data_IF_461339179893
#
_entry.id   IF_461339179893
#
_cell.length_a   1.000
_cell.length_b   1.000
_cell.length_c   1.000
_cell.angle_alpha   90.00
_cell.angle_beta   90.00
_cell.angle_gamma   90.00
#
_symmetry.space_group_name_H-M   'P 1'
#
loop_
_entity.id
_entity.type
_entity.pdbx_description
1 polymer ?
#
# COMPACT_ATOMS: atom_id res chain seq x y z
N UNK A 1 0.45 6.75 16.06
CA UNK A 1 2.41 6.19 16.20
C UNK A 1 2.79 7.22 15.73
N UNK A 2 3.93 7.49 15.74
CA UNK A 2 5.15 8.46 15.88
C UNK A 2 5.68 7.86 14.43
N UNK A 3 6.15 8.95 13.25
CA UNK A 3 7.22 8.40 12.60
C UNK A 3 8.52 8.78 12.99
N UNK A 4 8.93 7.85 12.65
CA UNK A 4 10.70 7.66 13.05
C UNK A 4 11.67 6.92 11.90
N UNK A 5 12.34 7.71 11.67
CA UNK A 5 13.54 7.79 10.71
C UNK A 5 14.22 6.82 11.24
N UNK A 6 13.99 5.48 10.20
CA UNK A 6 14.55 4.26 10.77
C UNK A 6 15.35 3.69 9.75
N UNK A 7 16.65 2.88 9.67
CA UNK A 7 16.87 1.96 7.97
C UNK A 7 15.91 1.03 7.83
N UNK A 8 15.43 1.50 6.90
CA UNK A 8 14.22 0.64 6.05
C UNK A 8 13.46 1.63 5.85
N UNK A 9 13.02 2.73 6.14
CA UNK A 9 12.12 4.02 5.33
C UNK A 9 11.90 3.57 4.36
N UNK A 10 10.72 3.78 3.98
CA UNK A 10 10.34 3.12 2.26
C UNK A 10 10.28 1.80 1.71
N UNK A 11 10.21 0.93 2.88
CA UNK A 11 9.96 -0.56 2.29
C UNK A 11 8.80 -0.90 1.79
N UNK A 12 7.98 -0.21 2.75
CA UNK A 12 6.55 -0.22 2.27
C UNK A 12 6.16 0.14 1.48
N UNK A 13 6.84 0.85 0.57
CA UNK A 13 6.05 1.82 -0.64
C UNK A 13 6.98 0.85 -1.57
N UNK A 14 7.84 0.59 -1.41
CA UNK A 14 8.37 -0.46 -2.45
C UNK A 14 7.84 -1.66 -2.32
N UNK A 15 7.24 -2.06 -1.26
CA UNK A 15 6.27 -3.44 -1.59
C UNK A 15 5.12 -3.16 -2.09
N UNK A 16 4.43 -1.87 -1.59
CA UNK A 16 3.31 -1.53 -2.68
C UNK A 16 3.42 -1.61 -4.08
N UNK A 17 4.13 -0.72 -4.46
CA UNK A 17 4.60 -0.59 -6.13
C UNK A 17 4.82 -1.62 -6.16
N UNK A 18 5.94 -2.19 -5.95
CA UNK A 18 5.73 -3.85 -6.66
C UNK A 18 4.74 -4.73 -6.59
N UNK A 19 3.71 -4.90 -5.68
CA UNK A 19 2.56 -5.15 -5.35
C UNK A 19 1.48 -4.41 -6.60
N UNK A 20 1.28 -3.10 -6.92
CA UNK A 20 0.66 -2.93 -7.83
C UNK A 20 0.78 -3.10 -9.49
N UNK A 21 2.85 -2.97 -9.67
CA UNK A 21 2.32 -3.51 -10.48
C UNK A 21 2.19 -4.86 -10.99
N UNK A 22 2.51 -6.10 -9.68
CA UNK A 22 2.07 -7.00 -10.02
C UNK A 22 0.43 -7.31 -10.19
N UNK A 23 -0.61 -6.24 -9.88
CA UNK A 23 -2.43 -6.70 -9.66
C UNK A 23 -2.36 -6.43 -11.68
N UNK A 24 -1.19 -5.44 -12.65
CA UNK A 24 -1.47 -5.20 -14.13
C UNK A 24 -1.25 -6.82 -14.31
N UNK A 25 -0.79 -7.54 -13.65
CA UNK A 25 -0.30 -8.87 -14.91
C UNK A 25 -0.70 -10.47 -13.84
N UNK A 26 -0.86 -11.07 -14.46
CA UNK A 26 -1.66 -12.63 -13.75
C UNK A 26 -1.01 -13.49 -12.92
N UNK A 27 0.09 -12.74 -12.73
CA UNK A 27 1.09 -13.43 -11.36
C UNK A 27 -0.10 -13.69 -10.41
N UNK A 28 0.25 -14.88 -9.49
CA UNK A 28 -0.53 -15.47 -8.58
C UNK A 28 -0.21 -14.28 -7.08
N UNK A 29 -1.13 -13.67 -6.65
CA UNK A 29 -0.49 -13.18 -5.62
C UNK A 29 -0.56 -14.61 -4.05
N UNK A 30 0.88 -14.90 -3.25
CA UNK A 30 0.42 -16.03 -2.19
C UNK A 30 0.16 -14.90 -0.73
N UNK A 31 1.05 -13.88 -0.90
CA UNK A 31 0.56 -12.93 0.84
C UNK A 31 0.81 -11.58 0.48
N UNK A 32 -0.36 -11.05 1.39
CA UNK A 32 -0.69 -9.44 0.96
C UNK A 32 -1.30 -9.17 2.40
N UNK A 33 -0.88 -8.02 2.92
CA UNK A 33 -1.49 -7.27 3.97
C UNK A 33 -1.99 -5.60 3.49
N UNK A 34 -3.24 -4.73 3.80
CA UNK A 34 -3.05 -3.51 3.32
C UNK A 34 -2.66 -2.95 4.84
N UNK A 35 -2.54 -1.72 4.68
CA UNK A 35 -1.91 -0.71 5.79
C UNK A 35 -3.15 -0.64 6.44
N UNK A 36 -3.49 -0.32 7.46
CA UNK A 36 -4.75 0.53 8.24
C UNK A 36 -4.82 1.71 8.04
N UNK A 37 -4.34 2.59 7.28
CA UNK A 37 -4.30 4.12 6.63
C UNK A 37 -3.81 4.06 5.48
N UNK A 38 -4.76 5.04 4.76
CA UNK A 38 -3.86 5.28 3.05
C UNK A 38 -2.75 5.97 3.28
N UNK A 39 -1.68 5.41 2.72
CA UNK A 39 -0.54 5.39 2.27
C UNK A 39 -0.31 6.43 1.34
N UNK A 40 -1.13 6.57 0.54
CA UNK A 40 -0.66 8.21 -0.84
C UNK A 40 0.14 8.06 -1.41
N UNK A 41 0.51 6.74 -1.65
CA UNK A 41 1.90 6.92 -2.56
C UNK A 41 1.62 5.58 -3.62
N UNK A 42 0.26 4.99 -3.27
CA UNK A 42 -0.29 3.78 -4.39
C UNK A 42 -1.92 4.30 -4.90
N UNK A 43 -2.35 3.51 -5.23
CA UNK A 43 -4.29 3.87 -5.73
C UNK A 43 -4.30 3.44 -4.03
N UNK A 44 -5.96 3.75 -3.41
CA UNK A 44 -5.95 2.92 -2.70
C UNK A 44 -6.67 1.52 -2.87
N UNK A 45 -6.07 0.63 -1.52
CA UNK A 45 -6.84 -0.84 -1.47
C UNK A 45 -5.27 -1.15 -2.56
N UNK A 46 -4.64 -0.80 -3.26
CA UNK A 46 -3.72 -1.13 -3.81
C UNK A 46 -2.25 -1.35 -3.04
N UNK A 47 -2.13 -0.92 -1.75
CA UNK A 47 -0.84 -1.12 -1.44
C UNK A 47 -0.52 -2.39 -0.71
N UNK A 48 0.39 -2.61 -0.37
CA UNK A 48 1.17 -4.14 0.49
C UNK A 48 2.22 -3.67 1.46
N UNK A 49 1.62 -3.81 3.07
CA UNK A 49 2.66 -3.46 3.75
C UNK A 49 3.15 -4.85 4.22
N UNK A 50 4.62 -4.55 5.03
CA UNK A 50 5.52 -5.44 5.18
C UNK A 50 6.32 -5.28 6.41
N UNK A 51 6.07 -5.87 7.38
CA UNK A 51 6.65 -5.96 8.72
C UNK A 51 7.45 -7.28 9.30
N UNK A 52 9.14 -6.83 9.54
CA UNK A 52 10.25 -8.01 9.41
C UNK A 52 9.25 -9.38 10.46
N UNK A 53 9.33 -10.32 10.03
CA UNK A 53 8.66 -11.70 11.04
C UNK A 53 7.47 -11.27 11.36
N UNK A 54 6.37 -10.36 11.01
CA UNK A 54 5.22 -10.18 10.97
C UNK A 54 4.01 -10.71 9.80
N UNK A 55 4.70 -9.72 8.47
CA UNK A 55 3.87 -9.75 7.76
C UNK A 55 4.74 -9.22 6.32
N UNK A 56 4.43 -10.51 5.41
CA UNK A 56 5.23 -9.85 4.19
C UNK A 56 4.21 -9.78 2.72
N UNK A 57 4.98 -9.52 1.40
CA UNK A 57 4.23 -9.68 0.51
C UNK A 57 4.91 -10.66 -0.61
N UNK A 58 4.28 -11.44 -1.04
CA UNK A 58 4.47 -12.56 -1.68
C UNK A 58 3.66 -12.98 -2.83
N UNK A 59 4.70 -13.05 -4.09
CA UNK A 59 4.22 -13.65 -4.97
C UNK A 59 4.40 -14.81 -6.15
N UNK A 60 3.98 -15.36 -7.17
CA UNK A 60 4.60 -16.59 -7.69
C UNK A 60 4.64 -16.20 -9.19
N UNK A 61 5.05 -16.73 -9.87
CA UNK A 61 5.19 -16.75 -10.93
C UNK A 61 4.44 -17.66 -11.47
N UNK A 62 3.50 -17.64 -11.72
CA UNK A 62 2.84 -18.82 -11.84
C UNK A 62 2.20 -18.88 -13.44
N UNK A 63 3.44 -18.54 -14.55
CA UNK A 63 3.74 -18.91 -15.94
C UNK A 63 4.67 -19.84 -16.12
N UNK A 64 4.79 -20.11 -17.02
CA UNK A 64 5.80 -21.27 -17.26
C UNK A 64 7.35 -20.63 -17.80
N UNK A 65 7.06 -19.26 -18.38
CA UNK A 65 8.15 -18.30 -18.84
C UNK A 65 8.86 -17.81 -17.49
N UNK A 66 10.15 -17.43 -17.98
CA UNK A 66 10.94 -16.17 -16.85
C UNK A 66 10.25 -14.85 -16.93
N UNK A 67 10.48 -14.27 -15.57
CA UNK A 67 9.60 -12.65 -15.25
C UNK A 67 11.27 -11.87 -14.95
N UNK A 68 11.37 -10.89 -15.57
CA UNK A 68 12.20 -9.34 -15.13
C UNK A 68 11.65 -7.97 -14.46
N UNK A 69 12.22 -7.58 -13.56
CA UNK A 69 11.68 -7.14 -12.60
C UNK A 69 12.56 -5.76 -12.78
N UNK A 70 12.38 -4.74 -13.11
CA UNK A 70 13.31 -3.74 -13.78
C UNK A 70 12.68 -2.63 -12.24
N UNK A 71 13.74 -2.16 -11.60
CA UNK A 71 13.12 -0.97 -10.59
C UNK A 71 14.06 0.30 -10.29
N UNK A 72 13.20 1.31 -10.71
CA UNK A 72 14.44 2.41 -11.06
C UNK A 72 13.57 3.53 -9.40
N UNK A 73 14.52 4.73 -9.30
CA UNK A 73 13.87 5.74 -8.82
C UNK A 73 14.45 7.17 -9.05
N UNK A 74 13.32 8.42 -8.90
CA UNK A 74 13.43 9.33 -9.38
C UNK A 74 13.07 10.62 -8.74
N UNK A 75 13.66 11.58 -8.75
CA UNK A 75 12.79 12.75 -8.01
C UNK A 75 12.19 13.90 -9.06
N UNK A 76 11.07 13.73 -8.48
CA UNK A 76 10.01 14.80 -9.36
C UNK A 76 9.42 15.62 -8.63
N UNK A 77 9.48 16.64 -8.40
CA UNK A 77 8.46 17.90 -7.75
C UNK A 77 8.80 17.74 -6.13
N UNK A 78 10.27 17.80 -5.81
CA UNK A 78 10.70 17.38 -4.31
C UNK A 78 10.52 16.20 -4.02
N UNK A 79 9.72 15.06 -4.30
CA UNK A 79 9.44 13.89 -4.17
C UNK A 79 10.33 12.74 -4.69
N UNK A 80 10.60 12.01 -3.75
CA UNK A 80 11.27 11.03 -4.58
C UNK A 80 10.10 9.62 -5.21
N UNK A 81 10.68 9.16 -6.36
CA UNK A 81 9.14 8.90 -6.89
C UNK A 81 9.98 7.44 -6.67
N UNK A 82 9.30 6.13 -7.04
CA UNK A 82 9.53 4.72 -7.38
C UNK A 82 8.85 4.48 -8.65
N UNK A 83 9.23 3.57 -9.75
CA UNK A 83 8.87 3.01 -10.56
C UNK A 83 9.01 1.80 -10.72
N UNK A 84 8.26 0.44 -11.08
CA UNK A 84 8.67 -0.70 -10.96
C UNK A 84 7.42 -1.23 -12.57
N UNK A 85 9.03 -2.00 -13.04
CA UNK A 85 8.78 -2.44 -14.26
C UNK A 85 8.63 -4.38 -14.11
N UNK A 86 7.33 -4.85 -14.67
CA UNK A 86 7.59 -6.39 -14.98
C UNK A 86 7.18 -6.93 -16.02
N UNK A 87 8.18 -7.24 -17.01
CA UNK A 87 8.60 -8.14 -18.20
C UNK A 87 8.01 -9.22 -17.92
N UNK A 88 7.43 -9.96 -18.55
CA UNK A 88 7.26 -11.08 -18.92
C UNK A 88 6.59 -11.62 -20.35
N UNK A 89 6.21 -12.99 -20.82
CA UNK A 89 5.55 -13.36 -21.85
C UNK A 89 4.33 -13.17 -21.73
N UNK A 90 3.38 -12.89 -22.72
CA UNK A 90 2.23 -12.43 -22.49
C UNK A 90 1.30 -13.69 -23.28
N UNK A 91 1.29 -14.65 -22.60
CA UNK A 91 0.83 -16.03 -23.53
C UNK A 91 -0.56 -15.74 -24.27
N UNK A 92 -1.58 -15.79 -23.14
CA UNK A 92 -2.64 -15.32 -23.61
C UNK A 92 -3.58 -13.88 -24.10
N UNK A 93 -2.48 -13.16 -24.25
CA UNK A 93 -3.09 -11.97 -24.94
C UNK A 93 -3.66 -10.90 -23.89
N UNK A 94 -3.79 -11.32 -22.43
CA UNK A 94 -4.94 -10.89 -21.33
C UNK A 94 -4.01 -9.80 -21.17
N UNK A 95 -4.82 -8.82 -20.91
CA UNK A 95 -4.83 -7.41 -20.33
C UNK A 95 -4.79 -7.34 -18.48
N UNK A 96 -4.39 -7.36 -17.51
CA UNK A 96 -4.98 -7.03 -16.26
C UNK A 96 -4.89 -5.50 -15.85
N UNK A 97 -6.62 -5.07 -15.07
CA UNK A 97 -6.48 -3.15 -15.02
C UNK A 97 -6.96 -3.59 -13.43
N UNK A 98 -6.75 -3.22 -12.83
CA UNK A 98 -6.80 -3.09 -11.16
C UNK A 98 -7.20 -2.05 -11.34
N UNK A 99 -8.71 -2.70 -10.27
CA UNK A 99 -9.22 -1.29 -9.89
C UNK A 99 -9.99 -1.30 -8.90
N UNK A 100 -10.11 -0.49 -7.89
CA UNK A 100 -10.49 -0.14 -6.51
C UNK A 100 -11.62 0.68 -6.40
N UNK A 101 -12.41 0.56 -5.91
CA UNK A 101 -13.80 0.81 -4.88
C UNK A 101 -14.05 1.18 -3.25
N UNK A 102 -13.80 2.30 -3.09
CA UNK A 102 -14.13 3.09 -1.73
C UNK A 102 -15.61 2.99 -1.52
N UNK A 103 -15.41 1.97 -0.26
CA UNK A 103 -17.50 1.52 0.08
C UNK A 103 -17.41 3.20 1.15
N UNK A 104 -16.21 3.36 1.79
CA UNK A 104 -16.42 3.74 3.09
C UNK A 104 -14.96 4.30 3.26
N UNK A 105 -15.71 5.58 4.37
CA UNK A 105 -14.15 6.34 4.77
C UNK A 105 -14.75 6.92 6.58
N UNK A 106 -13.67 5.60 6.96
CA UNK A 106 -13.92 6.31 8.61
C UNK A 106 -13.34 7.54 8.75
N UNK A 107 -13.78 8.56 9.30
CA UNK A 107 -12.74 9.84 9.56
C UNK A 107 -12.89 9.43 11.29
N UNK A 108 -11.32 9.57 11.94
CA UNK A 108 -11.10 9.41 13.20
C UNK A 108 -11.84 9.91 14.41
N UNK A 109 -12.35 9.54 15.30
CA UNK A 109 -13.09 10.27 16.43
C UNK A 109 -11.80 10.91 17.07
N UNK A 110 -12.25 12.87 17.83
CA UNK A 110 -11.34 13.63 18.78
C UNK A 110 -11.68 12.48 19.94
N UNK A 111 -10.76 11.86 20.76
CA UNK A 111 -10.72 12.06 22.10
C UNK A 111 -9.88 12.95 22.61
N UNK A 112 -10.39 13.50 24.03
CA UNK A 112 -10.40 14.80 24.99
C UNK A 112 -9.37 13.83 25.82
N UNK A 113 -8.03 13.95 25.96
CA UNK A 113 -7.44 13.33 27.32
C UNK A 113 -6.98 14.52 27.98
N UNK A 114 -7.33 14.56 29.92
CA UNK A 114 -6.69 15.82 30.72
C UNK A 114 -5.42 15.88 30.85
N UNK A 115 -5.04 16.95 30.43
CA UNK A 115 -3.50 17.10 30.48
C UNK A 115 -2.99 18.50 31.23
N UNK A 116 -2.62 18.03 32.50
CA UNK A 116 -3.09 19.21 33.63
C UNK A 116 -1.66 20.59 33.64
N UNK A 117 -1.14 19.82 32.82
CA UNK A 117 0.35 21.21 31.81
C UNK A 117 0.07 22.26 31.13
N UNK A 118 -1.16 22.11 30.86
CA UNK A 118 -1.69 22.84 29.61
C UNK A 118 -3.23 23.71 30.76
N UNK A 119 -3.28 25.28 30.18
CA UNK A 119 -4.20 26.12 31.38
C UNK A 119 -5.15 25.30 30.90
N UNK A 120 -6.16 25.65 31.83
CA UNK A 120 -7.74 25.15 32.19
C UNK A 120 -8.33 25.89 31.18
N UNK A 121 -9.57 25.26 30.57
CA UNK A 121 -10.31 25.52 29.07
C UNK A 121 -9.58 25.80 27.99
N UNK A 122 -8.12 25.64 27.95
CA UNK A 122 -7.28 25.59 26.34
C UNK A 122 -7.36 23.93 26.15
N UNK A 123 -7.47 23.46 25.06
CA UNK A 123 -6.95 22.39 23.83
C UNK A 123 -6.02 22.31 23.40
N UNK A 124 -4.83 21.35 23.46
CA UNK A 124 -3.91 21.09 22.59
C UNK A 124 -3.97 19.89 22.05
N UNK A 125 -3.43 19.89 20.51
CA UNK A 125 -3.55 18.49 19.70
C UNK A 125 -2.19 18.04 20.52
N UNK A 126 -2.04 16.71 20.21
CA UNK A 126 -1.54 16.04 20.74
C UNK A 126 -0.62 15.58 19.27
N UNK A 127 0.44 16.19 19.23
CA UNK A 127 1.08 15.65 17.87
C UNK A 127 1.77 14.46 17.81
N UNK A 128 1.69 13.72 18.75
CA UNK A 128 2.12 12.10 18.70
C UNK A 128 1.34 11.18 18.01
N UNK A 129 0.23 12.06 17.82
CA UNK A 129 -1.14 11.04 17.58
C UNK A 129 -1.85 12.02 15.98
N UNK A 130 -1.01 12.32 15.01
CA UNK A 130 -1.85 11.90 13.63
C UNK A 130 -2.99 11.15 12.98
N UNK A 131 -4.20 11.97 13.54
CA UNK A 131 -4.98 11.57 13.01
C UNK A 131 -5.18 10.91 11.38
N UNK A 132 -5.26 9.43 11.29
CA UNK A 132 -5.38 9.41 10.04
C UNK A 132 -7.26 8.49 9.53
N UNK A 133 -7.22 9.06 8.47
CA UNK A 133 -8.32 8.56 7.85
C UNK A 133 -8.36 6.97 7.05
N UNK A 134 -9.21 6.25 7.55
CA UNK A 134 -8.90 5.11 7.42
C UNK A 134 -9.78 4.50 6.22
N UNK A 135 -9.74 3.64 5.43
CA UNK A 135 -11.18 3.03 4.56
C UNK A 135 -11.42 2.08 5.32
N UNK A 136 -13.00 1.72 5.08
CA UNK A 136 -13.65 0.56 5.76
C UNK A 136 -13.11 -0.92 5.07
N UNK A 137 -14.09 -1.50 4.55
CA UNK A 137 -13.44 -3.18 4.03
C UNK A 137 -12.90 -2.37 2.37
N UNK A 138 -11.61 -2.55 2.45
CA UNK A 138 -11.22 -2.07 1.07
C UNK A 138 -11.01 -3.86 0.27
N UNK A 139 -11.91 -3.57 -0.69
CA UNK A 139 -11.85 -4.68 -2.11
C UNK A 139 -10.96 -4.44 -2.80
N UNK A 140 -9.75 -5.25 -3.05
CA UNK A 140 -9.03 -5.18 -4.54
C UNK A 140 -9.98 -5.56 -5.74
N UNK A 141 -10.31 -5.47 -6.40
CA UNK A 141 -10.82 -6.42 -7.50
C UNK A 141 -10.03 -6.63 -9.26
N UNK A 142 -8.97 -7.82 -8.78
CA UNK A 142 -8.52 -8.29 -9.97
C UNK A 142 -8.93 -8.89 -10.90
N UNK A 143 -8.98 -7.99 -12.09
CA UNK A 143 -9.74 -9.10 -13.08
C UNK A 143 -8.92 -9.92 -13.57
N UNK A 144 -7.17 -10.51 -13.19
CA UNK A 144 -6.72 -11.62 -13.50
C UNK A 144 -7.37 -12.94 -12.17
N UNK A 145 -8.04 -12.61 -11.46
CA UNK A 145 -7.99 -13.47 -9.84
C UNK A 145 -9.79 -13.75 -10.34
N UNK A 146 -10.61 -13.05 -10.53
CA UNK A 146 -11.96 -13.62 -11.31
C UNK A 146 -12.30 -14.36 -12.50
N UNK A 147 -11.19 -14.74 -12.72
CA UNK A 147 -11.38 -15.62 -14.10
C UNK A 147 -11.41 -17.00 -13.34
N UNK A 148 -12.37 -17.71 -13.24
CA UNK A 148 -12.34 -19.38 -13.52
C UNK A 148 -11.43 -19.50 -14.85
N UNK A 149 -10.63 -20.72 -14.44
CA UNK A 149 -9.92 -21.21 -15.55
C UNK A 149 -11.20 -22.75 -15.61
#
# INVERSE_FOLDING_TARGET
GETVDEIGGGICQTSSTIYYAVLHTNLKIVERRAHRFNTGYVPEGMDATVYYGQTDFRFENSTDYPIKIVTSSYDQGGKRKLNVKIYGTNVDGVRAEPKSTVYETVTPTTQYKADESIPRGTTKVDSKQNPYTGNGEERVQNAAQDHPV
#
